data_IF_938268704630
#
_entry.id   IF_938268704630
#
_cell.length_a   1.000
_cell.length_b   1.000
_cell.length_c   1.000
_cell.angle_alpha   90.00
_cell.angle_beta   90.00
_cell.angle_gamma   90.00
#
_symmetry.space_group_name_H-M   'P 1'
#
loop_
_entity.id
_entity.type
_entity.pdbx_description
1 polymer ?
#
# COMPACT_ATOMS: atom_id res chain seq x y z
N UNK A 1 8.59 -15.51 -22.39
CA UNK A 1 8.67 -16.67 -22.72
C UNK A 1 9.93 -17.08 -23.48
N UNK A 2 10.38 -18.07 -23.78
CA UNK A 2 11.51 -18.17 -24.83
C UNK A 2 10.68 -18.96 -25.89
N UNK A 3 11.39 -18.92 -27.40
CA UNK A 3 10.30 -18.94 -28.76
C UNK A 3 11.32 -20.21 -28.88
N UNK A 4 12.43 -20.44 -28.78
CA UNK A 4 13.30 -20.90 -29.85
C UNK A 4 14.87 -20.28 -30.03
N UNK A 5 15.61 -21.23 -30.62
CA UNK A 5 16.76 -20.53 -31.76
C UNK A 5 16.56 -19.65 -33.02
N UNK A 6 15.35 -20.10 -33.33
CA UNK A 6 14.59 -19.20 -34.90
C UNK A 6 13.97 -18.42 -34.56
N UNK A 7 13.59 -17.91 -33.30
CA UNK A 7 13.62 -16.30 -32.49
C UNK A 7 14.59 -15.77 -32.53
N UNK A 8 16.12 -15.91 -32.32
CA UNK A 8 17.21 -15.35 -31.65
C UNK A 8 17.11 -14.14 -32.72
N UNK A 9 17.81 -12.72 -32.37
CA UNK A 9 17.89 -11.54 -33.19
C UNK A 9 18.99 -11.23 -33.21
N UNK A 10 19.76 -11.05 -34.24
CA UNK A 10 21.31 -10.85 -34.50
C UNK A 10 21.98 -10.16 -33.21
N UNK A 11 21.54 -8.98 -32.93
CA UNK A 11 22.26 -8.07 -31.89
C UNK A 11 22.22 -8.99 -30.48
N UNK A 12 21.05 -9.90 -30.04
CA UNK A 12 20.95 -10.83 -29.20
C UNK A 12 22.02 -11.51 -29.08
N UNK A 13 22.35 -11.97 -30.02
CA UNK A 13 23.46 -13.26 -30.47
C UNK A 13 24.65 -13.04 -30.52
N UNK A 14 24.83 -11.31 -31.27
CA UNK A 14 25.95 -10.55 -30.79
C UNK A 14 26.70 -10.42 -29.39
N UNK A 15 25.36 -10.22 -29.01
CA UNK A 15 26.14 -9.44 -27.62
C UNK A 15 26.28 -11.00 -26.42
N UNK A 16 25.80 -12.45 -26.57
CA UNK A 16 26.20 -13.22 -25.80
C UNK A 16 27.82 -13.63 -26.85
N UNK A 17 27.82 -13.81 -28.16
CA UNK A 17 28.84 -13.83 -28.23
C UNK A 17 30.10 -13.06 -27.76
N UNK A 18 30.23 -11.91 -27.70
CA UNK A 18 30.55 -11.23 -27.14
C UNK A 18 31.17 -10.90 -26.17
N UNK A 19 30.19 -11.51 -24.88
CA UNK A 19 30.42 -11.74 -23.31
C UNK A 19 30.86 -13.22 -23.38
N UNK A 20 31.21 -14.00 -24.05
CA UNK A 20 30.79 -15.52 -24.07
C UNK A 20 32.63 -15.63 -22.86
N UNK A 21 31.87 -16.97 -21.55
CA UNK A 21 32.95 -16.96 -20.58
C UNK A 21 32.84 -15.93 -19.55
N UNK A 22 32.09 -15.43 -19.67
CA UNK A 22 32.06 -14.14 -19.09
C UNK A 22 30.90 -14.34 -17.93
N UNK A 23 31.26 -14.56 -16.59
CA UNK A 23 30.66 -14.38 -15.46
C UNK A 23 30.43 -13.02 -14.16
N UNK A 24 29.56 -13.02 -13.77
CA UNK A 24 29.66 -12.42 -12.53
C UNK A 24 29.98 -13.10 -11.58
N UNK A 25 30.92 -12.48 -10.55
CA UNK A 25 31.63 -13.06 -9.16
C UNK A 25 31.52 -12.28 -8.14
N UNK A 26 31.46 -12.38 -7.11
CA UNK A 26 31.53 -12.41 -5.71
C UNK A 26 32.37 -12.79 -4.73
N UNK A 27 33.41 -12.55 -4.21
CA UNK A 27 34.76 -13.27 -3.35
C UNK A 27 34.99 -14.46 -3.81
N UNK A 28 35.20 -14.06 -5.17
CA UNK A 28 35.91 -15.02 -6.36
C UNK A 28 35.18 -16.19 -6.67
N UNK A 29 33.82 -16.38 -6.13
CA UNK A 29 33.06 -17.42 -6.71
C UNK A 29 31.97 -16.74 -7.22
N UNK A 30 31.31 -17.93 -8.16
CA UNK A 30 30.07 -17.36 -9.11
C UNK A 30 28.96 -16.76 -8.22
N UNK A 31 28.72 -15.66 -8.71
CA UNK A 31 27.34 -15.03 -7.62
C UNK A 31 26.46 -15.79 -8.37
N UNK A 32 25.45 -15.41 -7.51
CA UNK A 32 23.75 -15.19 -8.08
C UNK A 32 23.50 -14.04 -8.29
N UNK A 33 22.69 -13.65 -9.77
CA UNK A 33 22.44 -12.96 -10.79
C UNK A 33 20.86 -12.93 -11.30
N UNK A 34 19.83 -12.49 -10.58
CA UNK A 34 18.46 -12.58 -10.35
C UNK A 34 18.40 -10.71 -11.35
N UNK A 35 17.36 -10.97 -12.06
CA UNK A 35 17.22 -9.91 -13.04
C UNK A 35 15.49 -10.01 -12.70
N UNK A 36 15.06 -8.80 -13.16
CA UNK A 36 13.08 -8.68 -12.95
C UNK A 36 12.87 -7.76 -14.00
N UNK A 37 12.00 -7.60 -14.26
CA UNK A 37 11.22 -6.32 -15.72
C UNK A 37 11.23 -4.84 -15.51
N UNK A 38 10.95 -4.71 -13.99
CA UNK A 38 11.08 -3.44 -13.63
C UNK A 38 11.03 -3.04 -12.39
N UNK A 39 11.74 -2.27 -11.31
CA UNK A 39 11.97 -2.05 -10.13
C UNK A 39 10.95 -1.08 -9.42
N UNK A 40 10.12 -0.19 -10.00
CA UNK A 40 9.25 0.97 -9.41
C UNK A 40 10.21 2.42 -9.18
N UNK A 41 11.10 2.25 -9.43
CA UNK A 41 12.75 2.88 -8.92
C UNK A 41 13.55 2.84 -8.24
N UNK A 42 13.47 1.26 -7.60
CA UNK A 42 14.50 0.83 -6.42
C UNK A 42 14.38 -0.41 -6.57
N UNK A 43 15.61 -1.42 -6.78
CA UNK A 43 15.73 -2.68 -6.43
C UNK A 43 15.17 -3.25 -5.04
N UNK A 44 14.33 -4.81 -5.17
CA UNK A 44 14.57 -4.92 -3.72
C UNK A 44 15.87 -5.96 -3.09
N UNK A 45 15.68 -5.88 -1.68
CA UNK A 45 17.57 -7.03 -1.26
C UNK A 45 16.58 -8.59 -1.43
N UNK A 46 17.77 -9.35 -1.58
CA UNK A 46 17.63 -10.36 -1.11
C UNK A 46 16.93 -10.58 0.11
N UNK A 47 17.32 -10.04 0.99
CA UNK A 47 16.72 -10.69 2.53
C UNK A 47 15.19 -10.11 2.19
N UNK A 48 14.67 -9.28 1.89
CA UNK A 48 13.09 -9.16 1.35
C UNK A 48 12.98 -9.69 0.28
N UNK A 49 13.27 -10.18 -0.48
CA UNK A 49 12.79 -10.76 -1.75
C UNK A 49 12.82 -12.72 -1.22
N UNK A 50 13.90 -13.25 -0.34
CA UNK A 50 13.71 -14.30 -0.26
C UNK A 50 14.49 -14.19 0.93
N UNK A 51 13.95 -13.88 1.92
CA UNK A 51 14.95 -13.58 2.74
C UNK A 51 16.20 -14.69 3.29
N UNK A 52 17.12 -14.41 2.75
CA UNK A 52 18.75 -14.63 2.47
C UNK A 52 19.72 -13.39 2.18
N UNK A 53 20.34 -13.22 3.43
CA UNK A 53 20.54 -12.40 3.44
C UNK A 53 22.05 -12.20 2.64
N UNK A 54 22.48 -11.93 1.31
CA UNK A 54 23.11 -12.00 -0.11
C UNK A 54 23.91 -10.57 0.23
N UNK A 55 25.42 -10.66 0.55
CA UNK A 55 26.13 -9.46 0.51
C UNK A 55 26.05 -8.03 -0.55
N UNK A 56 25.47 -8.80 -1.93
CA UNK A 56 25.85 -8.06 -3.24
C UNK A 56 24.56 -8.06 -3.63
N UNK A 57 23.22 -8.52 -2.71
CA UNK A 57 21.89 -7.96 -3.35
C UNK A 57 21.53 -7.59 -2.58
N UNK A 58 21.60 -6.36 -2.55
CA UNK A 58 21.13 -4.98 -1.76
C UNK A 58 20.42 -4.07 -2.02
N UNK A 59 19.03 -3.57 -1.79
CA UNK A 59 18.24 -2.82 -2.25
C UNK A 59 19.02 -1.35 -2.94
N UNK A 60 19.44 -0.72 -4.11
CA UNK A 60 19.55 0.16 -4.46
C UNK A 60 18.60 1.01 -5.32
N UNK A 61 18.79 2.36 -5.64
CA UNK A 61 18.08 3.57 -6.20
C UNK A 61 18.25 2.89 -7.78
N UNK A 62 16.78 2.82 -8.67
CA UNK A 62 17.36 2.94 -10.00
C UNK A 62 16.45 3.62 -10.71
N UNK A 63 17.21 4.74 -10.99
CA UNK A 63 16.69 6.04 -12.12
C UNK A 63 16.02 5.61 -13.12
N UNK A 64 16.20 4.97 -13.93
CA UNK A 64 16.46 4.60 -15.33
C UNK A 64 14.85 4.10 -15.15
N UNK A 65 14.13 3.64 -14.09
CA UNK A 65 13.21 2.55 -14.46
C UNK A 65 11.78 3.62 -14.61
N UNK A 66 11.75 4.79 -15.08
CA UNK A 66 10.66 5.87 -14.74
C UNK A 66 10.40 5.70 -16.29
N UNK A 67 10.69 5.23 -17.38
CA UNK A 67 10.25 4.97 -18.76
C UNK A 67 9.54 3.85 -19.11
N UNK A 68 9.42 3.04 -17.85
CA UNK A 68 8.65 1.70 -17.60
C UNK A 68 6.97 1.67 -17.84
N UNK A 69 6.53 1.11 -18.47
CA UNK A 69 5.10 1.27 -18.39
C UNK A 69 4.26 0.40 -17.22
N UNK A 70 5.55 0.01 -16.58
CA UNK A 70 5.23 -1.15 -15.44
C UNK A 70 5.79 -0.39 -14.25
N UNK A 71 6.25 1.02 -14.13
CA UNK A 71 7.14 1.50 -12.99
C UNK A 71 5.82 2.22 -11.91
N UNK A 72 4.93 2.15 -12.66
CA UNK A 72 3.58 2.37 -11.69
C UNK A 72 2.24 1.79 -12.37
N UNK A 73 1.40 1.53 -10.91
CA UNK A 73 0.31 0.82 -11.46
C UNK A 73 -0.67 1.40 -10.70
N UNK A 74 -2.17 1.22 -10.96
CA UNK A 74 -2.94 1.63 -10.32
C UNK A 74 -3.40 1.21 -8.79
N UNK A 75 -3.65 2.03 -8.08
CA UNK A 75 -4.33 1.40 -6.54
C UNK A 75 -5.00 1.01 -6.22
N UNK A 76 -5.20 -0.15 -5.41
CA UNK A 76 -6.65 -0.45 -5.34
C UNK A 76 -6.89 -0.91 -3.76
N UNK A 77 -8.30 -0.31 -4.06
CA UNK A 77 -8.95 -0.60 -2.23
C UNK A 77 -9.20 -1.40 -2.23
N UNK A 78 -9.31 -1.77 -0.70
CA UNK A 78 -9.93 -2.65 -0.09
C UNK A 78 -11.07 -1.75 1.25
N UNK A 79 -11.91 -2.82 1.35
CA UNK A 79 -12.92 -2.82 2.75
C UNK A 79 -12.30 -3.53 3.66
N UNK A 80 -12.22 -2.83 5.14
CA UNK A 80 -11.68 -3.68 6.07
C UNK A 80 -12.17 -5.24 6.16
N UNK A 81 -13.48 -4.96 5.84
CA UNK A 81 -13.96 -6.84 5.71
C UNK A 81 -13.41 -7.61 4.51
N UNK A 82 -12.68 -6.73 3.25
CA UNK A 82 -12.20 -7.13 2.13
C UNK A 82 -10.76 -8.21 2.38
N UNK A 83 -10.13 -6.77 3.21
CA UNK A 83 -8.69 -7.47 4.01
C UNK A 83 -8.95 -8.53 4.79
N UNK A 84 -9.55 -8.52 5.44
CA UNK A 84 -10.16 -9.43 6.79
C UNK A 84 -10.59 -11.18 5.83
N UNK A 85 -10.82 -11.07 5.05
CA UNK A 85 -11.11 -12.18 4.29
C UNK A 85 -9.53 -12.66 3.35
N UNK A 86 -9.38 -11.94 2.60
CA UNK A 86 -7.99 -12.03 2.38
C UNK A 86 -7.01 -12.30 2.76
N UNK A 87 -6.43 -11.90 4.10
CA UNK A 87 -5.69 -12.26 4.88
C UNK A 87 -6.04 -13.40 6.09
N UNK A 88 -7.63 -13.81 6.45
CA UNK A 88 -7.76 -15.04 7.09
C UNK A 88 -7.79 -14.54 8.29
N UNK A 89 -8.38 -13.20 8.33
CA UNK A 89 -8.54 -12.12 9.95
C UNK A 89 -9.46 -13.09 10.55
N UNK A 90 -9.69 -13.16 11.68
CA UNK A 90 -11.35 -13.79 12.65
C UNK A 90 -12.05 -12.56 13.06
N UNK A 91 -11.54 -11.53 12.61
CA UNK A 91 -12.27 -10.19 12.50
C UNK A 91 -12.10 -8.89 11.12
N UNK A 92 -13.01 -8.08 11.41
CA UNK A 92 -12.65 -6.93 11.25
C UNK A 92 -11.21 -5.87 10.84
N UNK A 93 -10.10 -5.96 9.90
CA UNK A 93 -9.15 -5.25 9.77
C UNK A 93 -9.42 -3.47 10.42
N UNK A 94 -8.69 -3.47 11.69
CA UNK A 94 -8.74 -2.05 11.85
C UNK A 94 -7.97 -1.17 11.18
N UNK A 95 -6.30 -1.83 10.98
CA UNK A 95 -5.73 -0.71 10.67
C UNK A 95 -4.06 -1.74 9.75
N UNK A 96 -3.33 -1.27 9.26
CA UNK A 96 -2.79 -1.77 8.55
C UNK A 96 -1.25 -1.03 8.64
N UNK A 97 0.13 -1.25 8.46
CA UNK A 97 1.28 -0.36 8.14
C UNK A 97 2.30 -2.02 7.66
N UNK A 98 3.34 -1.02 7.10
CA UNK A 98 4.50 -1.21 6.51
C UNK A 98 5.20 -1.24 7.80
N UNK A 99 5.89 -2.21 8.50
CA UNK A 99 6.90 -2.18 9.43
C UNK A 99 8.48 -2.57 8.16
N UNK A 100 9.19 -1.54 8.64
CA UNK A 100 10.77 -1.19 7.82
C UNK A 100 11.79 -2.23 7.96
N UNK A 101 12.23 -3.33 7.37
CA UNK A 101 13.03 -4.49 7.75
C UNK A 101 14.50 -3.34 8.61
N UNK A 102 14.97 -4.41 9.23
CA UNK A 102 16.35 -4.38 10.19
C UNK A 102 16.89 -5.31 9.06
N UNK A 103 18.56 -5.07 9.80
CA UNK A 103 19.70 -6.03 9.22
C UNK A 103 19.24 -7.34 9.77
N UNK A 104 19.29 -8.54 9.02
CA UNK A 104 18.56 -9.78 8.66
C UNK A 104 17.32 -9.94 9.20
N UNK A 105 16.45 -9.23 9.27
CA UNK A 105 14.92 -9.33 9.33
C UNK A 105 14.32 -8.35 8.37
N UNK A 106 13.45 -8.98 7.66
CA UNK A 106 12.98 -8.45 6.26
C UNK A 106 11.78 -7.65 6.45
N UNK A 107 11.22 -6.46 5.74
CA UNK A 107 10.21 -5.81 6.18
C UNK A 107 9.00 -6.68 6.15
N UNK A 108 8.02 -6.14 6.82
CA UNK A 108 6.76 -6.61 6.97
C UNK A 108 5.56 -6.25 6.82
N UNK A 109 4.40 -6.14 6.37
CA UNK A 109 3.12 -5.67 6.62
C UNK A 109 2.37 -6.06 7.78
N UNK A 110 2.27 -5.44 8.82
CA UNK A 110 1.43 -5.46 10.23
C UNK A 110 -0.02 -5.69 9.74
N UNK A 111 -1.07 -6.52 10.04
CA UNK A 111 -2.12 -5.83 10.29
C UNK A 111 -2.97 -5.99 11.47
N UNK A 112 -4.05 -4.96 11.99
CA UNK A 112 -4.40 -4.57 13.09
C UNK A 112 -6.04 -5.07 13.07
N UNK A 113 -6.44 -6.34 13.90
CA UNK A 113 -7.68 -6.29 13.64
C UNK A 113 -8.71 -5.44 14.82
N UNK A 114 -9.66 -5.06 14.57
CA UNK A 114 -10.90 -4.46 15.29
C UNK A 114 -10.42 -4.49 16.92
N UNK A 115 -10.39 -5.99 17.29
CA UNK A 115 -10.03 -6.37 18.72
C UNK A 115 -8.25 -5.84 18.91
N UNK A 116 -7.41 -5.69 18.40
CA UNK A 116 -5.78 -4.90 18.39
C UNK A 116 -5.39 -6.38 18.75
N UNK A 117 -5.89 -7.74 17.68
CA UNK A 117 -4.53 -8.98 17.43
C UNK A 117 -4.08 -8.31 16.04
N UNK A 118 -2.86 -8.22 16.28
CA UNK A 118 -1.49 -8.21 15.58
C UNK A 118 -1.19 -9.48 14.63
N UNK A 119 -1.04 -9.38 13.30
CA UNK A 119 -0.34 -10.43 12.48
C UNK A 119 0.49 -9.65 11.48
N UNK A 120 1.52 -10.30 11.30
CA UNK A 120 2.74 -9.65 10.20
C UNK A 120 2.82 -10.91 9.30
N UNK A 121 3.14 -9.91 8.03
CA UNK A 121 2.93 -10.92 6.76
C UNK A 121 4.49 -10.29 6.36
N UNK A 122 5.39 -11.26 5.03
CA UNK A 122 6.45 -10.65 4.35
C UNK A 122 5.71 -10.30 3.19
N UNK A 123 5.95 -8.86 2.80
CA UNK A 123 5.98 -8.21 1.65
C UNK A 123 5.60 -9.05 0.34
N UNK A 124 6.42 -9.85 0.03
CA UNK A 124 6.31 -11.28 -0.88
C UNK A 124 4.93 -11.74 -1.15
N UNK A 125 4.53 -12.15 0.48
CA UNK A 125 3.01 -13.39 0.50
C UNK A 125 2.13 -12.41 0.63
N UNK A 126 2.38 -10.79 1.04
CA UNK A 126 1.15 -9.97 0.93
C UNK A 126 1.17 -9.79 -1.13
N UNK A 127 2.24 -9.53 -1.72
CA UNK A 127 1.93 -9.12 -3.19
C UNK A 127 1.37 -10.44 -3.79
N UNK A 128 2.09 -11.62 -3.39
CA UNK A 128 1.29 -12.46 -3.95
C UNK A 128 -0.31 -12.78 -3.60
N UNK A 129 -0.74 -12.42 -2.64
CA UNK A 129 -2.11 -12.69 -2.28
C UNK A 129 -2.69 -11.54 -3.41
N UNK A 130 -2.60 -10.44 -3.39
CA UNK A 130 -3.28 -9.41 -3.92
C UNK A 130 -2.97 -9.77 -5.26
N UNK A 131 -1.94 -10.23 -5.76
CA UNK A 131 -1.68 -10.22 -7.05
C UNK A 131 -0.94 -8.95 -7.82
N UNK A 132 -0.39 -8.58 -6.78
CA UNK A 132 0.24 -7.35 -6.93
C UNK A 132 1.52 -7.62 -8.00
N UNK A 133 2.08 -6.38 -8.60
CA UNK A 133 3.28 -7.02 -9.63
C UNK A 133 4.43 -6.89 -9.14
N UNK A 134 4.62 -6.07 -7.68
CA UNK A 134 6.46 -5.99 -7.24
C UNK A 134 5.62 -5.76 -5.37
N UNK A 135 6.83 -6.10 -4.45
CA UNK A 135 6.79 -6.15 -3.67
C UNK A 135 6.78 -4.52 -3.16
N UNK A 136 7.42 -3.37 -4.07
CA UNK A 136 7.24 -2.25 -4.29
C UNK A 136 6.29 -1.64 -3.81
N UNK A 137 5.22 -1.28 -2.82
CA UNK A 137 3.85 -0.71 -2.95
C UNK A 137 3.84 0.08 -0.99
N UNK A 138 3.19 0.60 -1.41
CA UNK A 138 2.52 1.91 -0.05
C UNK A 138 1.18 1.13 0.56
N UNK A 139 0.68 1.14 1.66
CA UNK A 139 -0.52 0.70 2.18
C UNK A 139 -0.88 2.08 3.26
N UNK A 140 -1.86 2.43 2.38
CA UNK A 140 -2.82 3.63 2.87
C UNK A 140 -4.05 3.23 3.80
N UNK A 141 -4.15 4.08 4.75
CA UNK A 141 -5.60 3.44 5.89
C UNK A 141 -6.68 4.78 5.58
N UNK A 142 -8.09 4.49 5.63
CA UNK A 142 -9.03 5.90 5.88
C UNK A 142 -9.32 4.85 6.54
N UNK A 143 -9.85 5.18 7.71
CA UNK A 143 -10.79 4.71 8.65
C UNK A 143 -11.59 6.27 9.10
N UNK A 144 -12.82 6.27 9.32
CA UNK A 144 -13.30 6.99 9.82
C UNK A 144 -14.34 6.18 11.18
N UNK A 145 -14.10 6.53 12.24
CA UNK A 145 -14.83 6.12 13.50
C UNK A 145 -16.11 6.15 13.42
N UNK A 146 -17.15 5.25 14.02
CA UNK A 146 -18.17 5.39 13.60
C UNK A 146 -18.73 6.41 15.10
N UNK A 147 -19.47 7.50 14.58
CA UNK A 147 -19.60 8.58 15.85
C UNK A 147 -20.81 7.89 16.66
N UNK A 148 -20.73 8.49 17.60
CA UNK A 148 -22.17 8.63 18.93
C UNK A 148 -23.33 9.61 18.19
N UNK A 149 -24.28 9.58 18.65
CA UNK A 149 -25.33 10.09 18.53
C UNK A 149 -25.09 12.15 19.04
N UNK A 150 -24.82 12.76 17.86
CA UNK A 150 -25.02 14.28 18.28
C UNK A 150 -26.49 14.88 18.73
N UNK A 151 -26.45 15.95 19.41
CA UNK A 151 -26.97 17.05 20.00
C UNK A 151 -27.54 17.81 18.69
N UNK A 152 -28.44 18.32 18.25
CA UNK A 152 -28.68 19.32 17.29
C UNK A 152 -27.65 20.38 17.78
N UNK A 153 -27.01 21.05 16.95
CA UNK A 153 -26.17 22.37 17.00
C UNK A 153 -24.95 22.23 18.01
N UNK A 154 -24.94 21.49 18.20
CA UNK A 154 -23.71 21.10 19.75
C UNK A 154 -22.78 20.83 18.86
N UNK A 155 -21.04 21.14 19.18
CA UNK A 155 -20.45 20.63 19.19
C UNK A 155 -19.87 18.99 19.02
N UNK A 156 -20.01 18.72 17.82
CA UNK A 156 -19.59 16.98 17.65
C UNK A 156 -18.21 16.97 17.31
N UNK A 157 -17.58 15.84 17.75
CA UNK A 157 -16.13 15.20 17.09
C UNK A 157 -16.05 14.37 16.28
N UNK A 158 -15.83 14.34 14.59
CA UNK A 158 -15.66 13.01 14.07
C UNK A 158 -14.10 12.94 14.36
N UNK A 159 -13.77 11.70 14.59
CA UNK A 159 -12.25 11.27 14.28
C UNK A 159 -12.09 9.96 13.37
N UNK A 160 -10.73 9.37 13.76
CA UNK A 160 -10.38 8.24 12.66
C UNK A 160 -8.91 8.36 12.43
N UNK A 161 -8.26 7.62 11.46
CA UNK A 161 -7.22 7.36 11.14
C UNK A 161 -7.34 7.69 9.50
N UNK A 162 -5.95 8.35 9.08
CA UNK A 162 -5.96 8.96 7.59
C UNK A 162 -4.17 8.85 7.80
N UNK A 163 -3.43 7.78 6.94
CA UNK A 163 -2.17 7.77 7.22
C UNK A 163 -1.98 7.10 5.56
N UNK A 164 -0.68 7.66 5.31
CA UNK A 164 0.32 7.66 3.94
C UNK A 164 -0.49 7.65 2.95
N UNK A 165 -1.41 8.84 2.86
CA UNK A 165 -2.13 9.22 1.41
C UNK A 165 -2.37 10.88 2.06
N UNK A 166 -2.01 11.08 0.45
CA UNK A 166 -1.83 12.40 -0.13
C UNK A 166 -3.87 13.16 -0.24
N UNK A 167 -3.46 14.64 0.51
CA UNK A 167 -5.25 15.20 0.18
C UNK A 167 -5.93 14.81 0.83
N UNK A 168 -6.00 13.91 1.94
CA UNK A 168 -7.69 13.17 2.32
C UNK A 168 -8.76 14.35 2.92
N UNK A 169 -9.57 14.17 2.46
CA UNK A 169 -10.78 14.88 2.62
C UNK A 169 -11.69 14.34 3.82
N UNK A 170 -12.81 15.17 3.91
CA UNK A 170 -14.24 14.24 4.76
C UNK A 170 -15.31 15.10 3.95
N UNK A 171 -16.00 14.45 3.52
CA UNK A 171 -17.03 14.92 2.65
C UNK A 171 -18.27 14.59 3.23
N UNK A 172 -19.34 15.00 3.18
CA UNK A 172 -20.17 15.00 3.86
C UNK A 172 -21.50 14.65 2.01
N UNK A 173 -22.67 13.64 2.16
CA UNK A 173 -23.45 13.35 1.18
C UNK A 173 -24.54 14.31 1.27
N UNK A 174 -25.03 14.95 0.42
CA UNK A 174 -26.14 16.07 0.40
C UNK A 174 -27.24 15.23 -0.45
N UNK A 175 -28.15 16.04 -1.07
CA UNK A 175 -29.65 15.99 -1.45
C UNK A 175 -28.89 15.44 -2.89
N UNK A 176 -29.44 14.03 -3.51
CA UNK A 176 -29.40 13.77 -4.49
C UNK A 176 -28.09 12.37 -4.65
N UNK A 177 -27.58 12.62 -3.81
CA UNK A 177 -26.17 11.36 -3.16
C UNK A 177 -24.82 12.39 -3.39
N UNK A 178 -25.04 13.28 -4.34
CA UNK A 178 -23.56 13.92 -4.18
C UNK A 178 -23.00 14.08 -2.77
N UNK A 179 -21.67 14.39 -3.25
CA UNK A 179 -20.31 14.27 -1.69
C UNK A 179 -19.87 15.84 -2.37
N UNK A 180 -20.00 16.25 -1.08
CA UNK A 180 -19.26 17.94 -1.33
C UNK A 180 -18.17 17.77 0.29
N UNK A 181 -17.22 18.44 -0.03
CA UNK A 181 -15.77 18.63 0.78
C UNK A 181 -16.61 19.49 1.80
N UNK A 182 -16.26 19.07 3.38
CA UNK A 182 -16.37 19.39 4.49
C UNK A 182 -15.15 20.32 4.96
N UNK A 183 -14.13 19.13 4.81
CA UNK A 183 -13.14 19.90 5.39
C UNK A 183 -11.75 19.04 4.92
N UNK A 184 -10.39 19.51 4.66
CA UNK A 184 -9.21 19.08 4.09
C UNK A 184 -8.39 18.42 5.78
N UNK A 185 -8.00 17.24 5.81
CA UNK A 185 -7.69 16.44 6.49
C UNK A 185 -6.33 16.96 6.77
N UNK A 186 -5.80 16.85 8.25
CA UNK A 186 -4.48 17.45 8.64
C UNK A 186 -4.23 16.55 9.67
N UNK A 187 -3.91 14.70 8.98
CA UNK A 187 -4.06 13.85 10.54
C UNK A 187 -2.63 14.06 11.38
N UNK A 188 -2.19 13.44 12.31
CA UNK A 188 -1.12 13.57 13.26
C UNK A 188 -0.06 12.60 12.62
N UNK A 189 1.09 12.48 12.77
CA UNK A 189 1.88 11.59 12.58
C UNK A 189 1.43 10.04 12.48
N UNK A 190 0.79 9.87 13.40
CA UNK A 190 -0.04 8.69 14.08
C UNK A 190 -0.82 7.94 12.76
N UNK A 191 -1.32 9.08 12.12
CA UNK A 191 -2.64 9.44 11.32
C UNK A 191 -4.13 9.64 12.18
N UNK A 192 -3.78 9.74 12.85
CA UNK A 192 -5.45 10.11 13.34
C UNK A 192 -5.57 11.64 13.38
N UNK A 193 -6.98 11.58 12.72
CA UNK A 193 -7.59 13.51 13.18
C UNK A 193 -8.54 13.34 13.78
N UNK A 194 -9.17 14.80 13.84
CA UNK A 194 -10.04 15.43 14.91
C UNK A 194 -10.56 16.79 13.70
N UNK A 195 -12.25 16.15 13.72
CA UNK A 195 -12.80 17.47 13.12
C UNK A 195 -13.95 17.62 13.62
N UNK A 196 -14.32 18.86 14.22
CA UNK A 196 -15.16 19.10 14.42
C UNK A 196 -16.36 20.13 13.63
N UNK A 197 -17.56 19.59 14.34
CA UNK A 197 -18.79 19.90 13.75
C UNK A 197 -20.02 20.00 14.48
N UNK A 198 -21.01 21.29 14.16
CA UNK A 198 -21.58 20.86 15.08
C UNK A 198 -23.36 21.21 13.63
N UNK A 199 -23.65 19.63 13.80
CA UNK A 199 -24.37 19.10 13.28
C UNK A 199 -25.77 19.51 13.22
N UNK A 200 -27.08 20.09 12.37
CA UNK A 200 -28.05 20.38 12.63
C UNK A 200 -29.21 19.34 12.53
N UNK A 201 -29.03 18.14 11.78
CA UNK A 201 -29.62 17.30 10.93
C UNK A 201 -28.59 15.92 10.71
N UNK A 202 -29.12 14.57 10.65
CA UNK A 202 -28.66 13.45 10.39
C UNK A 202 -27.87 13.98 9.27
N UNK A 203 -26.46 13.12 9.09
CA UNK A 203 -25.83 13.40 7.86
C UNK A 203 -24.86 12.55 7.73
N UNK A 204 -25.09 11.83 6.62
CA UNK A 204 -23.41 10.88 6.05
C UNK A 204 -22.31 11.43 5.74
N UNK A 205 -21.50 10.90 6.09
CA UNK A 205 -19.58 11.39 6.15
C UNK A 205 -19.17 10.36 5.53
N UNK A 206 -18.06 10.46 4.82
CA UNK A 206 -16.34 9.53 4.07
C UNK A 206 -15.61 10.01 4.23
N UNK A 207 -14.37 9.68 4.54
CA UNK A 207 -13.69 10.17 3.78
C UNK A 207 -13.33 9.80 2.51
N UNK A 208 -12.07 10.36 1.82
CA UNK A 208 -11.48 10.20 0.32
C UNK A 208 -10.13 10.46 0.65
N UNK A 209 -9.74 10.02 -0.70
CA UNK A 209 -8.07 10.67 -0.72
C UNK A 209 -7.91 9.86 -2.30
N UNK A 210 -6.73 10.91 -3.11
CA UNK A 210 -6.53 10.71 -4.61
C UNK A 210 -7.47 9.45 -5.25
N UNK A 211 -8.78 9.94 -5.43
CA UNK A 211 -9.91 9.47 -6.28
C UNK A 211 -10.65 8.30 -5.68
N UNK A 212 -9.95 7.64 -4.48
CA UNK A 212 -10.24 6.56 -3.85
C UNK A 212 -11.30 7.13 -2.39
N UNK A 213 -12.73 6.54 -2.62
CA UNK A 213 -13.56 6.99 -0.81
C UNK A 213 -13.38 5.62 -0.34
N UNK A 214 -13.79 5.96 1.02
CA UNK A 214 -13.61 4.79 1.97
C UNK A 214 -15.72 4.51 2.48
N UNK A 215 -15.76 4.09 3.47
CA UNK A 215 -17.38 3.79 3.26
C UNK A 215 -17.94 4.79 3.74
N UNK A 216 -19.17 4.72 4.14
CA UNK A 216 -19.65 6.18 4.38
C UNK A 216 -20.18 5.52 5.98
N UNK A 217 -20.04 6.47 6.71
CA UNK A 217 -20.59 6.60 8.19
C UNK A 217 -21.78 7.57 8.41
N UNK A 218 -23.02 6.78 8.85
CA UNK A 218 -23.89 7.64 9.58
C UNK A 218 -23.69 8.48 10.71
N UNK A 219 -23.77 9.87 10.84
CA UNK A 219 -23.83 10.59 12.34
C UNK A 219 -25.71 10.93 12.40
N UNK A 220 -25.92 10.62 13.48
CA UNK A 220 -27.07 10.75 13.93
C UNK A 220 -27.28 11.50 14.99
N UNK A 221 -28.46 12.30 14.50
CA UNK A 221 -28.73 14.38 15.86
C UNK A 221 -30.11 14.07 15.68
N UNK A 222 -29.74 13.83 17.04
CA UNK A 222 -31.22 14.02 18.12
C UNK A 222 -31.64 14.99 18.96
N UNK A 223 -32.81 15.12 18.61
CA UNK A 223 -33.85 16.42 19.27
C UNK A 223 -32.62 17.59 20.41
#
# INVERSE_FOLDING_TARGET
VYYGAGYEAPDTTRAVRETKGQILTYDGKAAQVFYFSSSGGRTVSALDAFGSDVPYLLAVDDPWDEVSPHHRWPSRLLTAGQAATLFGLGEAMADAAIVPGTPGRPAVLRLTTAGGATTELRLVDVRSRLGLKSTQFTVGVLRLDQPTTAAKGKLTVLTGVARSLDGVVLERRGAGGVWSLVERLAPTASGAFRVELKPEKTAVYRLSAGGLAGPPVLLRVGA
#
